data_IF_659184606340
#
_entry.id   IF_659184606340
#
_cell.length_a   1.000
_cell.length_b   1.000
_cell.length_c   1.000
_cell.angle_alpha   90.00
_cell.angle_beta   90.00
_cell.angle_gamma   90.00
#
_symmetry.space_group_name_H-M   'P 1'
#
loop_
_entity.id
_entity.type
_entity.pdbx_description
1 polymer ?
#
# COMPACT_ATOMS: atom_id res chain seq x y z
N UNK A 1 -57.58 12.55 -12.25
CA UNK A 1 -55.96 13.50 -12.88
C UNK A 1 -55.37 13.26 -11.94
N UNK A 2 -55.03 12.11 -11.56
CA UNK A 2 -53.76 11.47 -13.12
C UNK A 2 -53.57 10.09 -12.54
N UNK A 3 -53.73 9.23 -13.08
CA UNK A 3 -53.98 7.85 -13.74
C UNK A 3 -53.81 7.41 -15.02
N UNK A 4 -53.11 7.26 -15.39
CA UNK A 4 -52.52 6.61 -16.70
C UNK A 4 -51.16 7.10 -17.18
N UNK A 5 -49.93 7.21 -16.53
CA UNK A 5 -48.69 6.73 -17.19
C UNK A 5 -48.62 5.49 -17.78
N UNK A 6 -48.27 5.34 -18.85
CA UNK A 6 -48.00 3.98 -19.50
C UNK A 6 -46.69 3.71 -18.59
N UNK A 7 -46.49 2.21 -18.29
CA UNK A 7 -45.81 0.96 -17.98
C UNK A 7 -44.16 1.99 -18.60
N UNK A 8 -43.90 2.54 -19.71
CA UNK A 8 -43.00 3.34 -20.07
C UNK A 8 -42.26 4.25 -19.28
N UNK A 9 -42.90 4.93 -18.27
CA UNK A 9 -42.93 6.10 -17.53
C UNK A 9 -42.08 6.05 -16.12
N UNK A 10 -42.63 4.55 -15.87
CA UNK A 10 -42.37 4.18 -14.35
C UNK A 10 -40.87 3.68 -14.23
N UNK A 11 -40.51 2.76 -15.62
CA UNK A 11 -39.03 2.33 -16.17
C UNK A 11 -37.88 3.60 -16.26
N UNK A 12 -39.00 4.89 -17.17
CA UNK A 12 -38.04 5.72 -17.01
C UNK A 12 -37.86 6.47 -15.57
N UNK A 13 -38.39 6.63 -14.97
CA UNK A 13 -38.66 7.22 -13.35
C UNK A 13 -37.30 6.06 -12.40
N UNK A 14 -37.83 4.82 -12.51
CA UNK A 14 -37.22 3.97 -11.50
C UNK A 14 -35.47 4.28 -11.97
N UNK A 15 -35.21 3.91 -13.51
CA UNK A 15 -33.57 4.05 -14.01
C UNK A 15 -33.51 5.52 -13.87
N UNK A 16 -34.24 6.57 -14.04
CA UNK A 16 -33.72 7.90 -12.97
C UNK A 16 -33.30 8.17 -11.35
N UNK A 17 -34.21 7.18 -11.22
CA UNK A 17 -33.80 7.01 -9.36
C UNK A 17 -32.29 6.38 -9.52
N UNK A 18 -31.96 5.54 -9.90
CA UNK A 18 -31.14 4.89 -10.00
C UNK A 18 -29.75 5.06 -10.64
N UNK A 19 -29.98 6.22 -11.63
CA UNK A 19 -28.96 6.55 -11.96
C UNK A 19 -28.75 7.71 -10.68
N UNK A 20 -29.56 8.96 -10.05
CA UNK A 20 -29.31 9.57 -9.08
C UNK A 20 -28.88 8.57 -8.28
N UNK A 21 -28.76 7.32 -7.27
CA UNK A 21 -28.26 6.64 -6.42
C UNK A 21 -27.02 6.79 -6.60
N UNK A 22 -26.42 6.26 -7.68
CA UNK A 22 -25.44 5.92 -8.39
C UNK A 22 -24.56 7.41 -8.19
N UNK A 23 -25.40 8.19 -8.81
CA UNK A 23 -24.41 9.42 -8.91
C UNK A 23 -24.10 10.57 -7.48
N UNK A 24 -25.29 9.93 -6.35
CA UNK A 24 -25.15 10.09 -4.99
C UNK A 24 -24.11 9.23 -4.07
N UNK A 25 -23.62 8.23 -4.56
CA UNK A 25 -22.55 7.59 -4.69
C UNK A 25 -21.03 8.62 -4.92
N UNK A 26 -20.69 9.60 -5.20
CA UNK A 26 -19.30 10.23 -5.11
C UNK A 26 -19.05 10.39 -4.02
N UNK A 27 -18.98 9.53 -3.24
CA UNK A 27 -17.71 10.07 -2.13
C UNK A 27 -16.94 11.19 -2.44
N UNK A 28 -16.89 12.06 -1.28
CA UNK A 28 -15.95 13.27 -1.16
C UNK A 28 -14.56 12.28 -0.47
N UNK A 29 -13.94 11.51 -1.25
CA UNK A 29 -12.95 10.92 -0.95
C UNK A 29 -11.54 12.20 -0.37
N UNK A 30 -12.05 12.80 0.24
CA UNK A 30 -11.34 13.58 1.04
C UNK A 30 -10.44 12.32 1.88
N UNK A 31 -8.98 12.05 1.07
CA UNK A 31 -8.00 11.16 1.81
C UNK A 31 -7.47 12.56 2.46
N UNK A 32 -8.25 12.38 3.53
CA UNK A 32 -6.80 13.13 4.99
C UNK A 32 -5.48 12.52 5.00
N UNK A 33 -4.63 13.19 4.34
CA UNK A 33 -3.27 13.12 4.58
C UNK A 33 -3.08 12.72 6.09
N UNK A 34 -2.86 11.57 6.60
CA UNK A 34 -3.19 11.29 7.96
C UNK A 34 -1.16 11.41 7.85
N UNK A 35 -1.02 12.37 8.24
CA UNK A 35 0.62 13.09 8.15
C UNK A 35 1.45 13.22 9.35
N UNK A 36 0.01 12.71 10.50
CA UNK A 36 0.70 12.74 12.01
C UNK A 36 0.35 11.24 12.12
N UNK A 37 0.34 10.10 11.56
CA UNK A 37 0.07 8.77 12.16
C UNK A 37 1.53 7.88 12.07
N UNK A 38 2.51 8.42 11.21
CA UNK A 38 3.84 7.75 11.13
C UNK A 38 5.32 8.05 12.15
N UNK A 39 4.26 8.04 13.47
CA UNK A 39 5.40 8.46 14.40
C UNK A 39 6.75 7.84 14.43
N UNK A 40 6.11 6.34 14.15
CA UNK A 40 7.05 5.28 14.95
C UNK A 40 7.32 4.35 13.84
N UNK A 41 7.83 3.08 13.46
CA UNK A 41 8.39 2.32 12.69
C UNK A 41 8.08 0.72 13.55
N UNK A 42 7.14 0.74 12.98
CA UNK A 42 6.82 -0.61 13.66
C UNK A 42 7.32 -2.09 13.18
N UNK A 43 7.14 -3.27 13.39
CA UNK A 43 6.68 -4.44 13.08
C UNK A 43 5.54 -4.81 12.03
N UNK A 44 5.67 -5.16 10.70
CA UNK A 44 5.00 -5.12 9.69
C UNK A 44 4.67 -3.73 9.33
N UNK A 45 5.56 -2.49 9.32
CA UNK A 45 6.10 -1.74 8.63
C UNK A 45 6.08 -1.83 7.30
N UNK A 46 5.69 -1.21 6.10
CA UNK A 46 6.20 -1.32 4.65
C UNK A 46 6.92 -0.24 4.53
N UNK A 47 8.09 0.24 4.23
CA UNK A 47 8.75 0.96 4.21
C UNK A 47 9.37 0.84 3.22
N UNK A 48 10.18 1.92 2.29
CA UNK A 48 11.08 2.49 1.39
C UNK A 48 12.75 2.84 2.50
N UNK A 49 13.67 2.21 1.87
CA UNK A 49 14.94 2.61 2.03
C UNK A 49 15.79 3.56 1.19
N UNK A 50 16.12 4.53 1.31
CA UNK A 50 16.50 5.75 0.35
C UNK A 50 18.57 6.24 0.92
N UNK A 51 19.16 5.89 0.47
CA UNK A 51 20.68 6.57 0.77
C UNK A 51 20.26 7.77 0.92
N UNK A 52 20.72 8.66 1.61
CA UNK A 52 21.03 9.70 1.99
C UNK A 52 21.72 10.94 1.25
N UNK A 53 22.79 10.67 0.40
CA UNK A 53 23.88 11.44 -0.33
C UNK A 53 23.14 11.02 -1.71
N UNK A 54 23.03 10.53 -2.12
CA UNK A 54 22.76 10.16 -3.92
C UNK A 54 21.12 10.00 -4.42
N UNK A 55 20.34 9.50 -3.23
CA UNK A 55 18.87 9.66 -3.12
C UNK A 55 18.51 8.48 -3.90
N UNK A 56 19.31 7.93 -4.41
CA UNK A 56 19.00 5.72 -4.96
C UNK A 56 18.52 5.15 -3.67
N UNK A 57 17.16 4.10 -3.72
CA UNK A 57 16.74 3.54 -3.21
C UNK A 57 16.86 1.71 -3.07
N UNK A 58 16.74 1.27 -2.19
CA UNK A 58 17.39 0.04 -1.84
C UNK A 58 15.90 -0.74 -2.65
N UNK A 59 16.43 -2.02 -3.47
CA UNK A 59 15.25 -2.08 -4.66
C UNK A 59 16.27 -3.62 -4.73
N UNK A 60 14.61 -4.70 -4.81
CA UNK A 60 15.56 -6.08 -5.50
C UNK A 60 14.72 -5.93 -6.95
N UNK A 61 15.72 -7.19 -7.33
CA UNK A 61 14.83 -7.39 -8.93
C UNK A 61 15.52 -8.76 -9.23
N UNK A 62 14.70 -9.44 -10.41
CA UNK A 62 14.79 -10.49 -10.41
C UNK A 62 16.44 -11.19 -11.61
N UNK A 63 17.32 -10.70 -10.25
CA UNK A 63 18.75 -10.93 -11.09
C UNK A 63 19.80 -11.97 -9.89
N UNK A 64 19.77 -12.81 -9.93
CA UNK A 64 20.69 -13.73 -9.36
C UNK A 64 22.11 -13.27 -9.28
N UNK A 65 23.08 -14.06 -8.53
CA UNK A 65 24.10 -13.87 -8.56
C UNK A 65 24.87 -14.73 -9.16
N UNK A 66 25.87 -15.01 -10.53
CA UNK A 66 26.03 -15.84 -10.89
C UNK A 66 26.68 -17.22 -10.43
N UNK A 67 26.87 -17.10 -9.71
CA UNK A 67 28.11 -17.53 -8.67
C UNK A 67 27.71 -18.28 -6.87
N UNK A 68 28.26 -18.83 -6.16
CA UNK A 68 28.41 -19.10 -4.64
C UNK A 68 26.52 -19.54 -4.58
N UNK A 69 25.98 -18.54 -3.66
CA UNK A 69 24.43 -19.04 -3.34
C UNK A 69 23.65 -18.89 -3.91
N UNK A 70 23.36 -18.31 -5.22
CA UNK A 70 22.26 -17.66 -6.42
C UNK A 70 21.56 -17.13 -5.70
N UNK A 71 21.69 -16.47 -4.45
CA UNK A 71 20.45 -15.79 -3.83
C UNK A 71 20.28 -14.41 -4.92
N UNK A 72 19.03 -13.67 -4.55
CA UNK A 72 18.95 -12.78 -5.22
C UNK A 72 19.55 -11.42 -5.10
N UNK A 73 19.81 -10.59 -5.93
CA UNK A 73 20.40 -9.31 -5.76
C UNK A 73 19.65 -8.45 -4.99
N UNK A 74 20.46 -7.19 -4.67
CA UNK A 74 19.64 -6.46 -4.17
C UNK A 74 20.51 -4.84 -4.80
N UNK A 75 20.15 -4.12 -5.15
CA UNK A 75 21.23 -2.77 -5.92
C UNK A 75 20.41 -1.54 -5.13
N UNK A 76 21.14 -0.80 -5.15
CA UNK A 76 20.31 1.01 -5.23
C UNK A 76 20.33 1.43 -6.57
N UNK A 77 19.03 1.93 -6.74
CA UNK A 77 18.15 2.28 -8.05
C UNK A 77 17.88 3.85 -7.90
N UNK A 78 18.04 4.65 -8.70
CA UNK A 78 17.93 5.46 -9.00
C UNK A 78 16.50 5.94 -9.14
N UNK A 79 16.51 4.89 -10.51
CA UNK A 79 14.77 4.83 -11.09
C UNK A 79 13.77 4.32 -10.57
N UNK A 80 12.54 5.01 -10.66
CA UNK A 80 11.39 4.36 -9.88
C UNK A 80 11.31 3.84 -8.99
N UNK A 81 9.96 4.91 -8.26
CA UNK A 81 9.37 4.51 -6.38
C UNK A 81 8.88 3.09 -6.96
N UNK A 82 9.29 2.24 -7.47
CA UNK A 82 8.62 0.69 -7.88
C UNK A 82 7.59 0.21 -6.64
N UNK A 83 7.30 -1.00 -7.19
CA UNK A 83 7.25 -2.19 -5.81
C UNK A 83 7.99 -2.65 -5.22
N UNK A 84 9.24 -3.04 -6.05
CA UNK A 84 10.47 -3.72 -5.78
C UNK A 84 11.44 -3.21 -4.46
N UNK A 85 10.75 -1.90 -4.51
CA UNK A 85 11.46 -0.68 -3.33
C UNK A 85 10.47 -0.48 -2.15
N UNK A 86 10.00 -1.38 -2.13
CA UNK A 86 9.09 -1.61 -0.79
C UNK A 86 9.65 -2.70 -0.11
N UNK A 87 9.80 -2.90 1.32
CA UNK A 87 10.54 -3.79 2.54
C UNK A 87 9.64 -4.05 3.68
N UNK A 88 9.50 -5.19 3.96
CA UNK A 88 8.62 -5.40 5.30
C UNK A 88 9.69 -5.68 6.18
N UNK A 89 9.08 -4.77 7.68
CA UNK A 89 10.06 -4.99 8.97
C UNK A 89 9.36 -6.84 9.48
N UNK A 90 10.04 -7.26 9.48
CA UNK A 90 9.93 -8.66 10.06
C UNK A 90 11.15 -8.65 11.75
N UNK A 91 10.29 -9.28 11.94
CA UNK A 91 10.90 -10.41 13.21
C UNK A 91 12.21 -10.76 13.26
N UNK A 92 13.28 -10.66 14.27
CA UNK A 92 14.63 -11.70 14.15
C UNK A 92 14.74 -12.93 13.56
N UNK A 93 15.11 -13.52 12.89
CA UNK A 93 15.44 -14.39 12.91
C UNK A 93 14.82 -15.61 13.41
N UNK A 94 14.18 -16.62 13.26
CA UNK A 94 13.45 -17.68 14.84
C UNK A 94 12.84 -17.09 15.96
N UNK A 95 12.26 -16.13 15.54
CA UNK A 95 11.11 -15.43 16.22
C UNK A 95 10.08 -15.56 15.56
N UNK A 96 8.85 -16.50 15.77
CA UNK A 96 8.02 -15.91 15.14
C UNK A 96 6.75 -15.49 15.98
N UNK A 97 6.88 -15.04 16.94
CA UNK A 97 5.75 -14.84 17.95
C UNK A 97 6.03 -13.23 17.97
N UNK A 98 5.47 -12.46 17.19
CA UNK A 98 5.65 -11.05 17.83
C UNK A 98 4.43 -10.01 17.82
N UNK A 99 3.99 -9.18 18.23
CA UNK A 99 2.65 -7.80 18.20
C UNK A 99 3.04 -7.56 16.68
N UNK A 100 2.64 -7.17 15.85
CA UNK A 100 2.40 -6.53 14.80
C UNK A 100 1.93 -5.41 15.45
N UNK A 101 2.59 -4.01 14.50
CA UNK A 101 2.17 -2.51 15.22
C UNK A 101 3.17 -2.40 16.11
N UNK A 102 3.97 -3.22 17.07
CA UNK A 102 4.77 -2.60 18.14
C UNK A 102 5.95 -1.86 17.88
N UNK A 103 6.11 -1.20 18.02
CA UNK A 103 7.70 0.30 18.02
C UNK A 103 8.90 -0.62 17.95
N UNK A 104 9.78 -0.24 16.99
CA UNK A 104 11.05 -0.73 16.88
C UNK A 104 11.49 0.41 17.56
N UNK A 105 12.73 -0.29 18.83
CA UNK A 105 13.45 0.77 19.11
C UNK A 105 14.42 0.58 18.98
N UNK A 106 15.21 1.70 19.72
CA UNK A 106 16.90 1.73 19.05
C UNK A 106 17.75 0.47 19.86
N UNK A 107 18.36 -0.26 19.33
CA UNK A 107 19.24 -1.56 19.56
C UNK A 107 18.57 -2.51 19.20
N UNK A 108 16.94 -2.91 18.96
CA UNK A 108 16.58 -4.21 18.69
C UNK A 108 16.67 -4.48 17.36
N UNK A 109 16.84 -6.00 17.28
CA UNK A 109 17.10 -6.52 15.53
C UNK A 109 15.71 -6.90 15.15
N UNK A 110 15.61 -6.60 13.39
CA UNK A 110 14.52 -7.24 12.60
C UNK A 110 15.29 -7.16 11.06
N UNK A 111 14.45 -7.88 10.54
CA UNK A 111 14.42 -8.47 9.13
C UNK A 111 14.02 -7.29 8.31
N UNK A 112 14.52 -7.57 6.81
CA UNK A 112 14.29 -6.94 5.70
C UNK A 112 13.28 -7.93 5.05
N UNK A 113 12.05 -8.22 4.61
CA UNK A 113 11.74 -8.73 3.66
C UNK A 113 10.96 -8.66 2.43
#
# INVERSE_FOLDING_TARGET
FFLQMSGCWLQVLVALALVCSCLAFSDDNNYASDDETLSYVTYGSLIKLRHANVGCRLHSHEVSYGGGSRQQSVTCVDAGDDVNSFWIIKEPHGQDFFDQGKPIKHGDKFRLQ
#
